data_IF_302988418359
#
_entry.id   IF_302988418359
#
_cell.length_a   1.000
_cell.length_b   1.000
_cell.length_c   1.000
_cell.angle_alpha   90.00
_cell.angle_beta   90.00
_cell.angle_gamma   90.00
#
_symmetry.space_group_name_H-M   'P 1'
#
loop_
_entity.id
_entity.type
_entity.pdbx_description
1 polymer ?
#
# COMPACT_ATOMS: atom_id res chain seq x y z
N UNK A 1 11.47 4.98 0.43
CA UNK A 1 10.48 4.48 1.37
C UNK A 1 10.19 3.40 0.82
N UNK A 2 9.80 2.43 1.40
CA UNK A 2 8.90 1.25 1.75
C UNK A 2 8.09 1.25 2.67
N UNK A 3 6.61 1.14 1.85
CA UNK A 3 5.62 0.94 3.06
C UNK A 3 4.78 -0.44 3.02
N UNK A 4 4.18 -0.62 3.42
CA UNK A 4 3.13 -2.00 3.03
C UNK A 4 1.65 -1.58 3.39
N UNK A 5 1.00 -2.33 2.43
CA UNK A 5 -0.57 -2.45 2.51
C UNK A 5 -1.27 -1.51 3.48
N UNK A 6 -0.86 -1.61 4.81
CA UNK A 6 -1.58 -0.80 5.72
C UNK A 6 -1.11 0.54 6.20
N UNK A 7 0.10 1.14 5.44
CA UNK A 7 0.56 1.98 5.78
C UNK A 7 1.70 2.07 6.67
N UNK A 8 2.05 1.49 6.95
CA UNK A 8 3.57 1.14 7.27
C UNK A 8 5.12 1.06 6.89
N UNK A 9 5.58 2.06 7.54
CA UNK A 9 7.17 2.53 6.47
C UNK A 9 7.92 0.91 7.50
N UNK A 10 8.53 0.11 6.25
CA UNK A 10 9.50 -1.30 6.07
C UNK A 10 10.22 -1.02 6.32
N UNK A 11 10.73 0.29 5.54
CA UNK A 11 11.84 0.91 5.35
C UNK A 11 12.18 2.14 4.93
N UNK A 12 13.27 2.98 5.29
CA UNK A 12 13.65 4.27 4.33
C UNK A 12 14.92 4.18 4.07
N UNK A 13 15.92 5.07 3.34
CA UNK A 13 16.91 4.85 3.26
C UNK A 13 17.65 6.57 3.54
N UNK A 14 18.67 6.35 4.38
CA UNK A 14 19.05 7.33 4.37
C UNK A 14 19.87 8.62 3.34
N UNK A 15 20.60 9.81 3.28
CA UNK A 15 21.19 10.09 2.46
C UNK A 15 22.37 9.71 1.89
N UNK A 16 23.09 9.35 2.26
CA UNK A 16 23.68 8.27 1.43
C UNK A 16 23.74 7.47 0.42
N UNK A 17 24.77 6.81 -0.56
CA UNK A 17 24.05 6.01 -1.66
C UNK A 17 24.09 5.02 -1.21
N UNK A 18 22.68 3.91 -1.39
CA UNK A 18 22.28 2.62 -0.99
C UNK A 18 21.74 2.09 -1.53
N UNK A 19 21.39 0.67 -1.24
CA UNK A 19 20.02 0.25 -1.99
C UNK A 19 19.38 -0.32 -0.52
N UNK A 20 17.66 -0.12 -0.84
CA UNK A 20 16.80 -1.03 0.06
C UNK A 20 16.40 -2.08 -0.39
N UNK A 21 16.46 -3.35 0.23
CA UNK A 21 16.16 -4.60 -0.50
C UNK A 21 15.20 -4.94 0.73
N UNK A 22 13.95 -5.91 0.28
CA UNK A 22 12.76 -5.85 0.90
C UNK A 22 11.95 -6.94 0.97
N UNK A 23 11.52 -8.45 1.10
CA UNK A 23 10.84 -9.65 0.35
C UNK A 23 9.55 -8.81 1.33
N UNK A 24 8.76 -8.60 -0.04
CA UNK A 24 6.97 -8.59 0.08
C UNK A 24 6.26 -9.58 0.36
N UNK A 25 5.41 -9.71 1.51
CA UNK A 25 4.28 -10.73 1.55
C UNK A 25 2.79 -9.98 0.22
N UNK A 26 3.24 -11.05 -0.41
CA UNK A 26 1.66 -10.82 -1.35
C UNK A 26 0.45 -11.30 -0.56
N UNK A 27 0.50 -12.29 -0.09
CA UNK A 27 -1.30 -12.52 0.47
C UNK A 27 -1.13 -11.84 1.82
N UNK A 28 -0.65 -10.67 2.51
CA UNK A 28 -1.29 -9.70 3.16
C UNK A 28 -1.95 -8.58 2.36
N UNK A 29 -1.84 -8.49 1.21
CA UNK A 29 -2.17 -7.35 0.51
C UNK A 29 -3.54 -7.82 -0.11
N UNK A 30 -4.05 -9.30 -0.40
CA UNK A 30 -5.02 -9.98 -0.21
C UNK A 30 -6.27 -9.95 0.57
N UNK A 31 -5.61 -10.19 2.01
CA UNK A 31 -6.13 -10.04 3.15
C UNK A 31 -6.79 -8.41 3.38
N UNK A 32 -5.91 -7.52 3.14
CA UNK A 32 -6.23 -6.26 3.23
C UNK A 32 -7.41 -5.62 2.46
N UNK A 33 -7.26 -6.26 1.29
CA UNK A 33 -8.10 -5.54 0.15
C UNK A 33 -9.79 -6.55 0.43
N UNK A 34 -9.77 -7.81 1.09
CA UNK A 34 -10.75 -8.45 1.08
C UNK A 34 -11.23 -7.81 2.52
N UNK A 35 -10.76 -7.75 3.67
CA UNK A 35 -11.20 -6.83 4.47
C UNK A 35 -11.96 -5.57 4.33
N UNK A 36 -11.34 -5.20 3.22
CA UNK A 36 -11.25 -3.30 2.97
C UNK A 36 -11.63 -2.97 1.80
N UNK A 37 -12.60 -3.41 1.18
CA UNK A 37 -12.55 -3.39 -0.45
C UNK A 37 -13.18 -1.97 -1.18
N UNK A 38 -12.18 -1.16 -0.33
CA UNK A 38 -12.26 0.27 -1.55
C UNK A 38 -12.82 -0.10 -2.19
N UNK A 39 -12.33 -0.35 -3.13
CA UNK A 39 -12.26 -0.01 -4.65
C UNK A 39 -13.93 -0.66 -5.09
N UNK A 40 -14.15 -1.81 -4.25
CA UNK A 40 -15.74 -2.19 -5.20
C UNK A 40 -17.24 -0.77 -4.67
N UNK A 41 -16.58 0.11 -3.59
CA UNK A 41 -17.21 1.09 -2.99
C UNK A 41 -17.09 2.49 -3.49
N UNK A 42 -16.47 2.74 -4.42
CA UNK A 42 -16.59 4.12 -5.10
C UNK A 42 -17.25 4.50 -5.90
N UNK A 43 -18.08 5.22 -5.69
CA UNK A 43 -19.33 6.04 -6.46
C UNK A 43 -18.46 6.64 -7.82
N UNK A 44 -18.45 6.01 -8.64
CA UNK A 44 -17.46 6.38 -10.08
C UNK A 44 -18.68 7.43 -10.55
N UNK A 45 -19.99 7.20 -10.58
CA UNK A 45 -20.67 8.02 -10.87
C UNK A 45 -21.09 8.97 -10.44
N UNK A 46 -20.49 9.47 -9.25
CA UNK A 46 -20.75 11.04 -8.57
C UNK A 46 -20.17 11.68 -9.37
N UNK A 47 -20.92 12.29 -10.27
CA UNK A 47 -19.84 14.01 -11.10
C UNK A 47 -20.09 15.19 -9.92
N UNK A 48 -18.78 15.66 -9.39
CA UNK A 48 -19.58 16.78 -8.75
C UNK A 48 -20.25 17.57 -9.28
N UNK A 49 -21.06 17.53 -8.00
CA UNK A 49 -21.87 18.68 -8.32
C UNK A 49 -21.67 20.53 -7.58
#
# INVERSE_FOLDING_TARGET
>A
MLVDSWGAIKGEMDKEPGVLIAAINIGELERVRQRFPVLTQQRLDQKYR
#
